data_IF_388590102340
#
_entry.id   IF_388590102340
#
_cell.length_a   1.000
_cell.length_b   1.000
_cell.length_c   1.000
_cell.angle_alpha   90.00
_cell.angle_beta   90.00
_cell.angle_gamma   90.00
#
_symmetry.space_group_name_H-M   'P 1'
#
loop_
_entity.id
_entity.type
_entity.pdbx_description
1 polymer ?
#
# COMPACT_ATOMS: atom_id res chain seq x y z
N UNK A 1 16.97 -9.55 -1.99
CA UNK A 1 16.44 -9.54 -0.64
C UNK A 1 15.22 -9.87 -0.30
N UNK A 2 15.23 -10.77 0.28
CA UNK A 2 13.42 -10.81 1.04
C UNK A 2 13.01 -10.18 1.99
N UNK A 3 12.17 -9.40 2.16
CA UNK A 3 11.27 -8.87 3.22
C UNK A 3 11.13 -9.63 4.14
N UNK A 4 11.38 -10.02 5.25
CA UNK A 4 10.86 -10.49 6.61
C UNK A 4 9.90 -9.77 7.54
N UNK A 5 9.30 -10.01 8.02
CA UNK A 5 8.56 -9.98 9.21
C UNK A 5 8.27 -7.82 8.97
N UNK A 6 7.89 -7.49 7.97
CA UNK A 6 7.80 -6.01 7.60
C UNK A 6 6.74 -6.33 6.19
N UNK A 7 5.65 -5.35 6.58
CA UNK A 7 4.68 -4.83 5.36
C UNK A 7 4.30 -3.52 5.20
N UNK A 8 3.89 -2.80 4.04
CA UNK A 8 3.66 -1.79 4.51
C UNK A 8 2.38 -1.66 4.58
N UNK A 9 2.53 -0.40 5.44
CA UNK A 9 0.99 0.27 5.82
C UNK A 9 0.56 1.59 5.39
N UNK A 10 -0.70 1.82 4.33
CA UNK A 10 -0.76 2.41 3.90
C UNK A 10 -2.32 3.07 4.39
N UNK A 11 -2.76 4.79 4.68
CA UNK A 11 -3.97 5.26 5.11
C UNK A 11 -4.28 4.21 6.02
N UNK A 12 -3.62 3.55 7.48
CA UNK A 12 -4.21 3.32 8.40
C UNK A 12 -4.75 1.44 8.02
N UNK A 13 -4.31 0.91 6.52
CA UNK A 13 -4.27 -0.54 6.82
C UNK A 13 -2.95 -0.94 6.37
N UNK A 14 -3.00 -1.94 6.33
CA UNK A 14 -1.86 -3.38 6.16
C UNK A 14 -2.17 -3.76 4.96
N UNK A 15 -1.12 -3.65 3.86
CA UNK A 15 -0.97 -3.79 2.76
C UNK A 15 -2.49 -3.94 1.62
N UNK A 16 -2.82 -3.05 1.62
CA UNK A 16 -4.33 -2.83 1.29
C UNK A 16 -4.04 -2.90 -0.20
N UNK A 17 -4.69 -3.26 -1.30
CA UNK A 17 -5.24 -3.13 -2.81
C UNK A 17 -5.54 -1.86 -2.61
N UNK A 18 -5.30 -0.84 -3.95
CA UNK A 18 -4.87 0.33 -4.06
C UNK A 18 -5.91 0.53 -5.09
N UNK A 19 -7.00 1.57 -5.37
CA UNK A 19 -7.57 1.49 -6.88
C UNK A 19 -7.89 2.73 -7.29
N UNK A 20 -6.93 3.09 -8.66
CA UNK A 20 -7.03 4.24 -9.19
C UNK A 20 -7.53 4.44 -10.19
N UNK A 21 -7.55 5.72 -11.19
CA UNK A 21 -8.22 5.79 -12.02
C UNK A 21 -7.32 6.51 -12.96
N UNK A 22 -6.74 5.50 -14.36
CA UNK A 22 -6.61 6.38 -15.76
C UNK A 22 -6.82 8.10 -15.74
N UNK A 23 -5.49 8.48 -16.14
CA UNK A 23 -5.81 10.31 -16.30
C UNK A 23 -5.99 11.38 -15.00
N UNK A 24 -5.85 10.41 -13.55
CA UNK A 24 -5.86 11.36 -12.74
C UNK A 24 -4.96 11.35 -11.92
N UNK A 25 -4.17 12.14 -11.46
CA UNK A 25 -3.07 12.41 -10.52
C UNK A 25 -2.96 12.06 -8.89
N UNK A 26 -1.93 11.08 -8.71
CA UNK A 26 -2.15 10.43 -7.40
C UNK A 26 -1.04 10.75 -6.62
N UNK A 27 -1.05 11.03 -5.50
CA UNK A 27 0.37 11.23 -4.60
C UNK A 27 0.36 10.85 -3.49
N UNK A 28 1.61 9.86 -3.54
CA UNK A 28 2.12 9.16 -2.42
C UNK A 28 3.20 9.42 -1.37
N UNK A 29 3.10 9.90 -0.89
CA UNK A 29 4.00 10.59 0.78
C UNK A 29 4.85 8.97 1.08
N UNK A 30 5.66 8.59 0.71
CA UNK A 30 6.22 7.80 1.41
C UNK A 30 7.43 7.65 2.56
N UNK A 31 7.36 6.65 3.39
CA UNK A 31 7.84 7.24 4.51
C UNK A 31 8.85 5.68 5.22
N UNK A 32 9.33 5.51 3.82
CA UNK A 32 9.94 3.59 3.84
C UNK A 32 11.77 3.96 4.39
N UNK A 33 12.09 5.12 5.04
CA UNK A 33 13.29 5.36 5.23
C UNK A 33 14.22 5.56 3.84
N UNK A 34 15.68 6.04 4.17
CA UNK A 34 15.80 7.29 3.30
C UNK A 34 17.85 6.33 3.28
N UNK A 35 18.24 5.85 3.85
CA UNK A 35 19.39 5.50 4.65
C UNK A 35 19.66 3.84 3.62
N UNK A 36 20.47 3.69 2.61
CA UNK A 36 20.88 2.40 1.57
C UNK A 36 21.70 1.53 2.51
N UNK A 37 22.40 2.29 3.43
CA UNK A 37 23.56 1.22 4.37
C UNK A 37 22.62 1.02 5.47
N UNK A 38 21.76 1.06 5.84
CA UNK A 38 20.67 0.15 6.70
C UNK A 38 19.50 -0.06 5.68
N UNK A 39 19.39 -1.48 4.92
CA UNK A 39 18.66 -2.21 4.17
C UNK A 39 17.62 -2.29 4.62
N UNK A 40 17.38 -2.89 6.06
CA UNK A 40 16.59 -3.06 6.88
C UNK A 40 15.53 -2.15 6.84
N UNK A 41 15.63 -0.81 6.83
CA UNK A 41 15.20 0.24 7.13
C UNK A 41 14.92 1.10 6.33
N UNK A 42 15.66 0.33 4.63
CA UNK A 42 15.54 1.10 3.62
C UNK A 42 14.42 0.92 2.90
N UNK A 43 13.43 1.43 2.17
CA UNK A 43 12.29 0.79 1.54
C UNK A 43 11.84 1.76 0.63
N UNK A 44 12.73 1.83 -0.45
CA UNK A 44 11.76 2.97 -1.49
C UNK A 44 11.02 2.35 -2.14
N UNK A 45 9.83 3.26 -2.19
CA UNK A 45 8.72 2.81 -2.92
C UNK A 45 8.54 3.19 -4.57
N UNK A 46 8.02 1.78 -5.28
CA UNK A 46 7.63 1.94 -6.57
C UNK A 46 6.95 1.41 -7.13
N UNK A 47 6.42 1.79 -8.76
CA UNK A 47 5.39 1.18 -9.43
C UNK A 47 5.62 0.52 -10.52
N UNK A 48 5.28 -0.78 -10.23
CA UNK A 48 5.84 -1.63 -11.39
C UNK A 48 4.61 -2.48 -12.24
N UNK A 49 4.82 -3.22 -13.21
CA UNK A 49 3.90 -4.80 -13.36
C UNK A 49 4.67 -5.71 -12.93
N UNK A 50 5.67 -5.55 -12.11
CA UNK A 50 5.92 -6.84 -11.30
C UNK A 50 5.46 -7.70 -10.30
N UNK A 51 5.15 -8.26 -9.98
CA UNK A 51 4.27 -8.68 -8.68
C UNK A 51 5.70 -9.01 -7.60
N UNK A 52 6.82 -9.07 -8.07
CA UNK A 52 8.13 -9.61 -7.02
C UNK A 52 8.79 -8.33 -6.40
N UNK A 53 8.68 -7.51 -6.91
CA UNK A 53 9.34 -5.90 -6.61
C UNK A 53 11.02 -6.59 -6.52
N UNK A 54 11.99 -5.80 -5.84
CA UNK A 54 13.48 -5.63 -5.49
C UNK A 54 14.16 -5.38 -6.38
N UNK A 55 13.61 -4.37 -7.59
CA UNK A 55 14.39 -3.95 -8.81
C UNK A 55 15.67 -4.06 -8.55
N UNK A 56 16.58 -3.76 -7.58
CA UNK A 56 18.09 -3.43 -7.27
C UNK A 56 18.84 -4.87 -7.56
N UNK A 57 17.93 -6.13 -6.95
CA UNK A 57 18.78 -7.21 -7.23
C UNK A 57 18.21 -8.36 -8.57
N UNK A 58 17.46 -7.14 -9.57
CA UNK A 58 17.10 -7.73 -11.03
C UNK A 58 18.11 -8.02 -11.53
N UNK A 59 18.30 -9.11 -12.44
CA UNK A 59 19.44 -8.98 -13.68
C UNK A 59 18.81 -7.96 -14.78
N UNK A 60 19.86 -7.61 -15.99
CA UNK A 60 19.27 -7.42 -16.39
C UNK A 60 18.08 -7.29 -17.63
N UNK A 61 18.58 -8.75 -17.97
CA UNK A 61 17.46 -9.14 -18.70
C UNK A 61 16.51 -9.08 -17.99
N UNK A 62 16.04 -9.10 -16.61
CA UNK A 62 14.78 -9.25 -15.66
C UNK A 62 14.62 -7.59 -15.70
N UNK A 63 15.36 -6.98 -15.88
CA UNK A 63 14.89 -5.55 -15.79
C UNK A 63 14.73 -5.02 -16.85
N UNK A 64 14.84 -5.60 -17.89
CA UNK A 64 14.51 -5.22 -19.51
C UNK A 64 13.01 -5.25 -19.76
N UNK A 65 12.61 -6.34 -18.78
CA UNK A 65 11.20 -7.05 -19.23
C UNK A 65 10.54 -6.46 -18.24
N UNK A 66 10.57 -5.44 -17.14
CA UNK A 66 10.28 -4.95 -16.20
C UNK A 66 9.83 -3.61 -16.51
N UNK A 67 8.58 -3.16 -16.75
CA UNK A 67 7.87 -2.04 -16.67
C UNK A 67 7.46 -1.19 -14.90
N UNK A 68 9.28 0.11 -15.15
CA UNK A 68 8.59 0.73 -14.09
C UNK A 68 7.58 2.22 -14.53
N UNK A 69 6.27 2.15 -13.63
CA UNK A 69 5.38 3.40 -13.88
C UNK A 69 6.05 5.10 -12.92
N UNK A 70 6.29 4.45 -11.94
CA UNK A 70 6.96 5.68 -11.21
C UNK A 70 7.96 5.15 -9.98
N UNK A 71 8.60 5.90 -9.53
CA UNK A 71 9.46 5.73 -8.15
C UNK A 71 10.79 5.33 -8.62
N UNK A 72 11.17 5.30 -9.66
CA UNK A 72 12.91 5.30 -10.10
C UNK A 72 13.19 5.88 -11.29
N UNK A 73 14.11 6.39 -10.97
CA UNK A 73 14.87 7.90 -11.92
C UNK A 73 16.37 7.43 -12.83
N UNK A 74 16.57 7.82 -13.33
CA UNK A 74 18.33 7.96 -13.54
C UNK A 74 19.04 9.24 -13.03
N UNK A 75 20.33 8.50 -12.85
CA UNK A 75 21.54 9.22 -12.23
C UNK A 75 22.16 10.00 -12.98
N UNK A 76 23.19 10.58 -13.18
CA UNK A 76 23.94 11.37 -14.17
C UNK A 76 24.73 10.37 -15.48
N UNK A 77 24.62 8.99 -14.60
CA UNK A 77 25.41 7.64 -15.53
C UNK A 77 24.73 7.13 -15.77
N UNK A 78 22.93 7.76 -16.05
CA UNK A 78 22.06 6.62 -16.57
C UNK A 78 21.82 5.16 -15.85
N UNK A 79 22.11 5.00 -14.39
CA UNK A 79 21.85 4.16 -13.57
C UNK A 79 20.63 4.48 -13.08
N UNK A 80 19.69 3.49 -13.11
CA UNK A 80 18.60 3.03 -12.44
C UNK A 80 18.55 3.27 -10.87
N UNK A 81 17.71 4.68 -10.27
CA UNK A 81 18.01 4.41 -8.86
C UNK A 81 16.42 5.06 -8.09
N UNK A 82 16.17 4.66 -6.86
CA UNK A 82 15.02 5.08 -6.73
C UNK A 82 14.94 6.53 -6.27
N UNK A 83 13.76 7.14 -6.73
CA UNK A 83 13.38 8.59 -6.72
C UNK A 83 12.24 8.86 -5.09
N UNK A 84 11.15 7.78 -4.60
CA UNK A 84 10.93 7.80 -3.83
C UNK A 84 10.95 7.48 -2.42
N UNK A 85 11.55 7.93 -1.34
CA UNK A 85 12.08 7.87 -0.32
C UNK A 85 11.95 9.14 0.50
N UNK A 86 12.08 8.85 1.47
CA UNK A 86 11.79 9.81 2.40
C UNK A 86 12.67 9.31 3.94
N UNK A 87 11.44 10.17 5.37
CA UNK A 87 11.79 9.27 6.85
C UNK A 87 11.41 8.17 6.79
N UNK A 88 11.67 7.27 7.76
CA UNK A 88 11.35 6.34 8.22
C UNK A 88 9.99 6.49 9.29
N UNK A 89 8.64 6.26 8.89
CA UNK A 89 7.97 5.77 9.79
C UNK A 89 7.66 4.13 10.14
N UNK A 90 7.61 3.60 10.91
CA UNK A 90 7.77 2.25 11.44
C UNK A 90 6.09 2.09 12.29
N UNK A 91 5.03 1.58 12.36
CA UNK A 91 4.57 0.96 13.07
C UNK A 91 5.28 -0.23 14.30
N UNK A 92 5.47 -0.35 15.63
CA UNK A 92 6.19 -0.88 16.01
C UNK A 92 5.20 -1.42 17.10
N UNK A 93 5.23 -3.48 17.71
CA UNK A 93 4.60 -3.85 18.83
C UNK A 93 5.61 -3.40 19.84
N UNK A 94 4.80 -3.15 20.76
CA UNK A 94 4.94 -3.09 22.28
C UNK A 94 5.73 -4.37 22.42
N UNK A 95 7.09 -4.75 23.00
CA UNK A 95 7.22 -6.42 23.59
C UNK A 95 6.06 -6.61 25.10
N UNK A 96 5.65 -5.65 25.67
CA UNK A 96 5.07 -5.88 26.84
C UNK A 96 3.46 -5.66 26.34
N UNK A 97 3.02 -6.03 25.14
CA UNK A 97 1.85 -6.48 24.75
C UNK A 97 2.17 -7.84 24.25
N UNK A 98 0.21 -8.72 23.97
CA UNK A 98 0.31 -9.85 23.23
C UNK A 98 1.04 -9.63 21.99
N UNK A 99 1.73 -11.02 21.57
CA UNK A 99 1.84 -10.72 20.10
C UNK A 99 0.40 -11.12 18.95
N UNK A 100 0.65 -10.87 17.55
CA UNK A 100 -0.06 -10.86 17.02
C UNK A 100 -1.00 -11.91 16.71
N UNK A 101 -0.69 -12.99 17.32
CA UNK A 101 -1.47 -14.36 17.24
C UNK A 101 -1.74 -14.30 18.47
N UNK A 102 -2.17 -13.04 18.90
CA UNK A 102 -3.55 -13.16 20.62
C UNK A 102 -4.32 -12.98 19.79
N UNK A 103 -4.28 -11.88 19.00
CA UNK A 103 -5.82 -11.32 18.46
C UNK A 103 -6.56 -11.94 17.72
N UNK A 104 -7.80 -12.29 17.48
CA UNK A 104 -8.90 -12.75 16.34
C UNK A 104 -9.06 -11.28 15.26
N UNK A 105 -8.44 -10.30 15.08
CA UNK A 105 -7.72 -9.67 13.95
C UNK A 105 -6.99 -8.87 14.19
N UNK A 106 -6.98 -8.25 13.34
CA UNK A 106 -5.59 -6.91 12.49
C UNK A 106 -6.14 -6.35 13.46
N UNK A 107 -7.07 -5.86 13.22
CA UNK A 107 -7.80 -4.12 14.30
C UNK A 107 -7.67 -4.30 15.37
N UNK A 108 -7.68 -5.70 15.93
CA UNK A 108 -7.28 -5.58 17.53
C UNK A 108 -5.82 -5.67 17.97
N UNK A 109 -4.80 -6.28 16.80
CA UNK A 109 -3.92 -5.72 17.27
C UNK A 109 -2.87 -4.85 17.00
N UNK A 110 -3.93 -4.12 15.50
CA UNK A 110 -3.10 -2.48 15.49
C UNK A 110 -3.19 -1.60 16.48
N UNK A 111 -4.28 -1.93 17.42
CA UNK A 111 -4.41 -0.87 18.92
C UNK A 111 -3.29 -1.19 19.54
N UNK A 112 -2.58 -1.76 19.36
CA UNK A 112 -1.46 -2.09 20.52
C UNK A 112 0.20 -1.78 19.57
N UNK A 113 0.20 -1.27 18.79
CA UNK A 113 1.00 -0.92 18.14
C UNK A 113 1.28 0.49 17.96
N UNK A 114 2.71 1.14 18.11
CA UNK A 114 3.02 2.36 18.21
C UNK A 114 3.46 2.99 17.05
N UNK A 115 3.05 4.47 16.48
CA UNK A 115 4.25 4.35 15.35
C UNK A 115 5.57 5.93 15.73
N UNK A 116 6.19 4.98 15.07
CA UNK A 116 7.42 5.57 15.27
C UNK A 116 7.85 6.67 14.67
N UNK A 117 8.10 7.44 13.63
CA UNK A 117 9.10 8.58 12.79
C UNK A 117 9.82 8.95 13.19
N UNK A 118 11.35 8.83 12.30
CA UNK A 118 12.34 9.47 12.47
C UNK A 118 12.11 11.02 11.91
N UNK A 119 13.09 11.84 12.67
CA UNK A 119 13.52 13.59 11.80
C UNK A 119 13.60 13.42 10.48
N UNK A 120 13.07 14.41 10.05
CA UNK A 120 13.44 14.72 8.66
C UNK A 120 11.96 14.51 7.58
N UNK A 121 11.72 14.70 6.17
CA UNK A 121 10.87 15.14 5.59
C UNK A 121 9.91 13.63 4.94
N UNK A 122 9.40 13.64 4.19
CA UNK A 122 8.71 12.09 3.71
C UNK A 122 8.70 12.43 1.81
N UNK A 123 9.13 11.18 1.59
CA UNK A 123 9.51 10.96 0.29
C UNK A 123 8.18 11.44 -0.58
N UNK A 124 8.23 12.29 -1.69
CA UNK A 124 6.90 12.62 -2.84
C UNK A 124 7.13 11.81 -3.96
N UNK A 125 5.97 10.84 -4.60
CA UNK A 125 5.63 10.03 -5.54
C UNK A 125 4.51 10.79 -5.85
N UNK A 126 4.55 11.53 -7.27
CA UNK A 126 3.24 11.70 -7.61
C UNK A 126 3.49 10.97 -9.21
N UNK A 127 2.36 10.00 -9.50
CA UNK A 127 2.14 9.59 -10.87
C UNK A 127 0.39 9.82 -11.01
N UNK A 128 0.78 9.39 -12.74
CA UNK A 128 -0.88 9.60 -13.54
C UNK A 128 -1.37 8.54 -14.24
N UNK A 129 -1.53 7.50 -14.16
CA UNK A 129 -1.28 6.05 -14.65
C UNK A 129 -2.32 6.56 -15.85
N UNK A 130 -1.46 6.24 -17.72
CA UNK A 130 -2.33 6.39 -18.42
C UNK A 130 -3.01 5.58 -19.12
N UNK A 131 -2.83 5.96 -20.45
CA UNK A 131 -4.04 5.00 -21.26
C UNK A 131 -3.39 3.70 -21.93
N UNK A 132 -1.94 3.76 -21.32
CA UNK A 132 -1.62 2.32 -21.57
C UNK A 132 -0.79 1.56 -20.57
N UNK A 133 -1.32 1.70 -19.24
CA UNK A 133 -1.24 1.71 -17.70
C UNK A 133 -2.02 -0.30 -17.99
N UNK A 134 -1.68 -1.42 -17.59
CA UNK A 134 -2.34 -2.13 -17.44
C UNK A 134 -3.74 -2.08 -16.57
N UNK A 135 -4.51 -2.40 -16.47
CA UNK A 135 -5.56 -2.75 -15.18
C UNK A 135 -4.97 -3.16 -14.00
N UNK A 136 -3.88 -3.91 -13.48
CA UNK A 136 -3.16 -4.38 -12.87
C UNK A 136 -1.65 -3.98 -12.80
N UNK A 137 -1.16 -3.35 -11.80
CA UNK A 137 -0.17 -3.01 -11.48
C UNK A 137 0.44 -3.22 -9.95
N UNK A 138 1.63 -2.88 -9.75
CA UNK A 138 2.21 -2.94 -8.20
C UNK A 138 2.77 -2.16 -7.46
N UNK A 139 2.75 -1.48 -6.25
CA UNK A 139 3.31 -0.53 -5.62
C UNK A 139 4.31 -1.87 -4.73
N UNK A 140 6.10 -1.69 -4.85
CA UNK A 140 6.84 -2.49 -4.46
C UNK A 140 8.09 -1.74 -3.54
N UNK A 141 8.38 -2.71 -2.93
CA UNK A 141 10.07 -2.22 -2.37
C UNK A 141 10.69 -1.89 -2.94
N UNK A 142 11.74 -0.90 -3.91
CA UNK A 142 12.71 -1.30 -4.64
C UNK A 142 13.97 -2.26 -4.27
N UNK A 143 14.62 -2.68 -2.93
CA UNK A 143 15.40 -2.83 -2.33
C UNK A 143 14.78 -4.60 -2.32
N UNK A 144 13.49 -4.98 -1.31
CA UNK A 144 13.22 -5.65 -0.99
C UNK A 144 12.04 -6.52 -1.77
N UNK A 145 12.39 -7.52 -2.04
CA UNK A 145 11.33 -8.24 -2.63
C UNK A 145 10.03 -8.74 -2.26
N UNK A 146 8.74 -9.05 -2.62
CA UNK A 146 7.65 -9.59 -2.17
C UNK A 146 7.10 -8.59 -1.24
N UNK A 147 7.77 -7.39 -1.16
CA UNK A 147 7.19 -5.98 -0.19
C UNK A 147 6.74 -5.16 -0.85
N UNK A 148 5.34 -5.67 -1.27
CA UNK A 148 4.18 -5.04 -2.03
C UNK A 148 2.50 -5.23 -2.15
N UNK A 149 2.15 -4.76 -3.01
CA UNK A 149 0.78 -5.36 -3.52
C UNK A 149 0.38 -4.55 -4.58
N UNK A 150 -1.19 -5.10 -4.64
CA UNK A 150 -1.70 -4.62 -5.92
C UNK A 150 -2.40 -3.28 -6.12
N UNK A 151 -2.09 -2.62 -7.29
CA UNK A 151 -2.72 -1.69 -7.57
C UNK A 151 -3.78 -1.87 -8.65
N UNK A 152 -4.99 -1.49 -8.15
CA UNK A 152 -6.17 -1.92 -9.78
C UNK A 152 -6.21 -1.09 -10.53
N UNK A 153 -6.19 -0.73 -11.56
CA UNK A 153 -6.31 0.44 -12.62
C UNK A 153 -7.78 1.20 -13.30
N UNK A 154 -8.03 1.41 -13.26
CA UNK A 154 -9.55 1.28 -13.61
C UNK A 154 -9.86 2.72 -14.49
N UNK A 155 -10.55 2.50 -15.57
CA UNK A 155 -10.82 3.83 -16.79
C UNK A 155 -11.43 4.84 -16.28
N UNK A 156 -12.52 4.28 -15.01
CA UNK A 156 -13.44 5.49 -14.79
C UNK A 156 -13.68 4.78 -13.09
N UNK A 157 -13.73 6.28 -12.42
CA UNK A 157 -14.62 6.10 -11.27
C UNK A 157 -15.85 5.27 -11.37
N UNK A 158 -16.11 4.17 -11.35
CA UNK A 158 -17.53 4.23 -11.06
C UNK A 158 -18.63 4.83 -9.81
N UNK A 159 -18.93 6.13 -10.40
CA UNK A 159 -19.62 6.61 -9.48
C UNK A 159 -20.42 5.78 -9.47
N UNK A 160 -20.59 4.65 -8.45
CA UNK A 160 -21.90 4.18 -8.09
C UNK A 160 -23.13 5.10 -7.61
N UNK A 161 -23.50 5.08 -8.70
CA UNK A 161 -25.05 5.87 -8.64
C UNK A 161 -25.59 5.18 -7.26
N UNK A 162 -24.87 6.02 -6.15
CA UNK A 162 -25.76 5.41 -4.50
C UNK A 162 -27.28 5.93 -4.91
N UNK A 163 -28.01 4.86 -5.79
CA UNK A 163 -29.25 4.98 -5.65
C UNK A 163 -29.59 5.22 -4.21
N UNK A 164 -30.34 5.84 -3.96
CA UNK A 164 -30.83 5.52 -2.53
C UNK A 164 -31.95 4.80 -2.21
N UNK A 165 -31.70 3.63 -2.39
CA UNK A 165 -32.29 2.68 -2.74
C UNK A 165 -31.66 2.43 -1.02
N UNK A 166 -32.00 3.27 -0.16
CA UNK A 166 -32.03 2.98 1.35
C UNK A 166 -33.16 2.08 1.34
N UNK A 167 -32.38 1.08 1.79
CA UNK A 167 -32.82 -0.30 2.29
C UNK A 167 -34.64 0.29 3.07
N UNK A 168 -35.74 0.18 2.55
CA UNK A 168 -36.45 0.58 3.64
C UNK A 168 -37.25 -0.06 4.54
N UNK A 169 -36.91 0.45 5.30
CA UNK A 169 -37.13 -0.39 6.96
C UNK A 169 -38.64 -0.62 7.18
N UNK A 170 -38.84 -1.86 6.58
CA UNK A 170 -40.58 -1.67 6.58
C UNK A 170 -41.04 -2.16 8.40
N UNK A 171 -41.78 -1.38 8.93
CA UNK A 171 -41.94 -1.53 10.19
C UNK A 171 -42.68 -2.55 10.59
N UNK A 172 -41.88 -3.55 11.09
CA UNK A 172 -42.84 -4.89 11.43
C UNK A 172 -43.37 -4.64 12.83
N UNK A 173 -44.95 -4.43 12.84
CA UNK A 173 -45.52 -3.86 13.85
C UNK A 173 -46.09 -5.50 14.59
N UNK A 174 -44.80 -5.95 15.42
CA UNK A 174 -45.49 -6.98 16.67
C UNK A 174 -46.88 -7.07 17.30
N UNK A 175 -47.82 -7.81 16.94
CA UNK A 175 -48.89 -7.40 17.80
C UNK A 175 -48.83 -8.41 19.10
N UNK A 176 -49.15 -8.24 20.23
CA UNK A 176 -49.02 -8.86 21.24
C UNK A 176 -50.17 -10.03 21.83
N UNK A 177 -49.56 -11.37 21.73
CA UNK A 177 -50.48 -12.48 21.67
C UNK A 177 -51.93 -12.08 22.54
N UNK A 178 -52.72 -12.89 21.95
CA UNK A 178 -53.98 -12.83 22.71
C UNK A 178 -54.03 -13.57 23.97
N UNK A 179 -53.79 -12.98 25.31
CA UNK A 179 -53.53 -13.86 26.26
C UNK A 179 -54.72 -14.82 26.71
N UNK A 180 -54.44 -15.93 26.88
CA UNK A 180 -55.57 -17.20 27.26
C UNK A 180 -56.34 -16.87 28.41
N UNK A 181 -56.89 -17.06 28.43
CA UNK A 181 -58.04 -16.90 30.01
C UNK A 181 -58.02 -17.94 30.87
#
# INVERSE_FOLDING_TARGET
HVGWGIAWYINGLLIPEINVVRGKTYTFVVEGGYDPERPARYHPFYITDDPEGGYEFKSPAQRDRTRVFAGIGEDRDGTKVPNAFGRLCEWSPNPNQPPSDSFDSFGGYQRTLTLNCQEGQPGILQWTPDANTPDLVYYQCYTHRYLGWKINVHNTCDEGVITTAGSNPQPTIVLPEPGTK
#
